data_IF_957559640378
#
_entry.id   IF_957559640378
#
_cell.length_a   1.000
_cell.length_b   1.000
_cell.length_c   1.000
_cell.angle_alpha   90.00
_cell.angle_beta   90.00
_cell.angle_gamma   90.00
#
_symmetry.space_group_name_H-M   'P 1'
#
loop_
_entity.id
_entity.type
_entity.pdbx_description
1 polymer ?
#
# COMPACT_ATOMS: atom_id res chain seq x y z
N UNK A 1 9.61 -0.30 7.17
CA UNK A 1 10.16 -0.23 6.06
C UNK A 1 9.32 0.70 5.58
N UNK A 2 9.97 1.34 4.14
CA UNK A 2 9.50 2.27 3.29
C UNK A 2 9.40 1.46 1.89
N UNK A 3 8.22 1.32 1.25
CA UNK A 3 8.16 0.49 0.39
C UNK A 3 7.47 1.13 -0.98
N UNK A 4 7.84 1.71 -2.01
CA UNK A 4 7.06 2.82 -3.15
C UNK A 4 6.64 1.77 -3.98
N UNK A 5 5.60 1.78 -4.59
CA UNK A 5 4.78 0.85 -5.22
C UNK A 5 4.47 1.76 -6.72
N UNK A 6 4.73 1.39 -8.18
CA UNK A 6 4.66 2.13 -9.26
C UNK A 6 3.21 1.75 -9.86
N UNK A 7 2.47 2.37 -10.42
CA UNK A 7 1.54 1.52 -11.26
C UNK A 7 1.90 1.82 -12.96
N UNK A 8 2.49 2.73 -12.91
CA UNK A 8 2.35 2.29 -14.66
C UNK A 8 4.47 1.54 -14.35
N UNK A 9 4.55 0.76 -15.16
CA UNK A 9 5.08 -0.73 -15.35
C UNK A 9 5.48 -0.94 -16.41
N UNK A 10 6.32 -0.67 -17.46
CA UNK A 10 6.57 -0.93 -19.02
C UNK A 10 6.45 -2.15 -19.04
N UNK A 11 6.45 -3.56 -17.89
CA UNK A 11 6.27 -5.06 -18.01
C UNK A 11 5.22 -4.82 -18.16
N UNK A 12 4.09 -4.53 -17.42
CA UNK A 12 3.07 -5.47 -16.83
C UNK A 12 1.71 -4.23 -17.59
N UNK A 13 0.30 -4.58 -17.52
CA UNK A 13 -0.70 -3.74 -17.59
C UNK A 13 -1.26 -3.44 -16.44
N UNK A 14 -1.54 -2.42 -15.94
CA UNK A 14 -2.25 -1.69 -15.21
C UNK A 14 -2.79 -2.52 -14.24
N UNK A 15 -4.25 -3.21 -14.66
CA UNK A 15 -5.13 -4.13 -13.79
C UNK A 15 -4.18 -4.77 -13.55
N UNK A 16 -3.16 -5.79 -14.17
CA UNK A 16 -2.40 -6.93 -13.08
C UNK A 16 -1.15 -6.38 -12.37
N UNK A 17 -1.26 -4.78 -11.94
CA UNK A 17 -0.39 -4.62 -11.45
C UNK A 17 -0.71 -3.69 -10.11
N UNK A 18 -1.88 -3.33 -10.73
CA UNK A 18 -3.02 -2.76 -9.24
C UNK A 18 -3.05 -4.13 -8.22
N UNK A 19 -3.46 -5.46 -9.17
CA UNK A 19 -3.24 -6.57 -8.19
C UNK A 19 -2.02 -7.16 -7.87
N UNK A 20 -1.06 -6.94 -8.15
CA UNK A 20 0.19 -7.25 -7.49
C UNK A 20 0.64 -6.17 -6.26
N UNK A 21 0.41 -5.23 -6.71
CA UNK A 21 0.60 -4.35 -5.29
C UNK A 21 -0.41 -4.46 -3.88
N UNK A 22 -1.55 -4.47 -3.98
CA UNK A 22 -3.06 -5.18 -3.74
C UNK A 22 -2.28 -6.50 -2.64
N UNK A 23 -1.51 -7.69 -3.06
CA UNK A 23 -1.50 -8.81 -2.75
C UNK A 23 0.33 -8.48 -2.48
N UNK A 24 1.17 -7.54 -2.78
CA UNK A 24 1.86 -7.18 -1.92
C UNK A 24 1.98 -6.20 -0.63
N UNK A 25 1.02 -5.50 -0.57
CA UNK A 25 0.83 -4.77 0.87
C UNK A 25 -0.05 -5.62 1.46
N UNK A 26 -0.69 -6.50 1.50
CA UNK A 26 -1.32 -7.91 1.93
C UNK A 26 -0.08 -8.40 3.05
N UNK A 27 1.03 -8.82 1.91
CA UNK A 27 1.65 -9.61 2.27
C UNK A 27 2.77 -8.71 3.38
N UNK A 28 2.74 -7.56 3.28
CA UNK A 28 3.69 -6.67 4.09
C UNK A 28 2.95 -6.57 5.31
N UNK A 29 1.57 -6.34 5.64
CA UNK A 29 1.37 -6.21 6.55
C UNK A 29 1.20 -7.22 7.44
N UNK A 30 1.35 -8.99 6.74
CA UNK A 30 1.05 -9.99 7.44
C UNK A 30 2.69 -10.02 7.80
N UNK A 31 3.40 -9.63 7.28
CA UNK A 31 4.88 -9.62 7.73
C UNK A 31 5.26 -8.57 9.12
N UNK A 32 4.58 -7.64 9.39
CA UNK A 32 4.44 -6.80 10.27
C UNK A 32 3.98 -6.99 11.27
N UNK A 33 2.67 -7.33 11.03
CA UNK A 33 1.38 -8.12 12.13
C UNK A 33 2.38 -9.34 13.00
N UNK A 34 3.36 -10.40 11.97
CA UNK A 34 3.93 -11.08 12.52
C UNK A 34 5.26 -10.68 13.38
N UNK A 35 5.95 -9.59 13.78
CA UNK A 35 6.29 -9.14 14.60
C UNK A 35 5.91 -8.71 15.66
N UNK A 36 6.69 -9.32 16.56
CA UNK A 36 6.26 -8.84 18.13
C UNK A 36 5.81 -7.73 18.34
N UNK A 37 4.32 -7.23 18.94
CA UNK A 37 4.35 -5.98 19.24
C UNK A 37 4.75 -5.58 20.71
N UNK A 38 5.69 -4.23 20.44
CA UNK A 38 5.69 -3.78 21.67
C UNK A 38 5.13 -3.41 22.83
N UNK A 39 5.64 -4.04 24.51
CA UNK A 39 4.91 -3.53 25.31
C UNK A 39 4.09 -2.35 25.49
N UNK A 40 2.62 -2.65 25.08
CA UNK A 40 1.46 -1.34 25.06
C UNK A 40 1.18 -0.64 24.00
N UNK A 41 1.44 -0.95 22.83
CA UNK A 41 0.73 -1.00 21.92
C UNK A 41 -0.39 -2.45 21.53
N UNK A 42 -1.43 -1.77 20.82
CA UNK A 42 -2.23 -2.53 20.42
C UNK A 42 -2.20 -3.03 19.35
N UNK A 43 -2.05 -2.59 18.33
CA UNK A 43 -1.98 -2.21 17.24
C UNK A 43 -0.86 -2.05 16.41
N UNK A 44 -0.39 -2.35 14.88
CA UNK A 44 0.50 -1.83 13.88
C UNK A 44 -0.47 -0.89 13.42
N UNK A 45 0.06 0.91 13.17
CA UNK A 45 -0.34 1.47 12.30
C UNK A 45 0.44 1.73 11.24
N UNK A 46 -0.15 1.91 9.72
CA UNK A 46 0.45 2.03 8.81
C UNK A 46 0.21 3.62 8.28
N UNK A 47 1.32 4.54 8.35
CA UNK A 47 1.54 5.80 7.49
C UNK A 47 0.90 5.19 5.50
N UNK A 48 0.05 5.10 5.47
CA UNK A 48 -0.15 5.08 3.76
C UNK A 48 -0.44 6.67 2.95
N UNK A 49 0.78 7.03 2.27
CA UNK A 49 0.14 7.60 1.59
C UNK A 49 0.05 7.49 0.04
N UNK A 50 -1.01 8.12 -1.11
CA UNK A 50 -0.99 8.08 -2.24
C UNK A 50 -1.46 9.30 -3.03
N UNK A 51 -1.30 9.06 -4.64
CA UNK A 51 -1.10 10.24 -5.42
C UNK A 51 0.14 9.92 -6.24
N UNK A 52 -0.77 10.86 -8.01
CA UNK A 52 0.20 10.43 -8.73
C UNK A 52 1.51 10.63 -8.92
N UNK A 53 2.45 11.32 -8.34
CA UNK A 53 3.67 12.21 -7.80
C UNK A 53 3.55 11.77 -6.38
N UNK A 54 5.20 11.80 -5.89
CA UNK A 54 5.13 12.15 -4.28
C UNK A 54 4.78 12.80 -3.79
N UNK A 55 4.60 14.19 -4.72
CA UNK A 55 4.44 15.21 -3.99
C UNK A 55 2.97 15.70 -4.05
N UNK A 56 2.07 15.32 -4.73
CA UNK A 56 0.92 14.94 -4.66
C UNK A 56 0.01 13.86 -3.57
N UNK A 57 1.01 13.31 -3.04
CA UNK A 57 0.44 12.12 -2.38
C UNK A 57 0.11 12.08 -1.27
N UNK A 58 -1.21 12.05 -1.10
CA UNK A 58 -2.07 12.23 0.09
C UNK A 58 -2.12 11.17 1.19
N UNK A 59 -2.23 11.35 2.36
CA UNK A 59 -2.40 10.39 3.66
C UNK A 59 -3.46 10.05 3.42
N UNK A 60 -3.53 8.43 3.49
CA UNK A 60 -4.69 8.22 3.58
C UNK A 60 -4.80 7.11 4.13
N UNK A 61 -5.91 6.66 4.42
CA UNK A 61 -6.09 5.33 5.71
C UNK A 61 -5.97 3.72 5.17
N UNK A 62 -5.61 2.99 6.02
CA UNK A 62 -5.09 1.90 5.27
C UNK A 62 -6.07 1.10 4.49
N UNK A 63 -7.07 1.11 5.06
CA UNK A 63 -8.43 0.77 4.45
C UNK A 63 -9.07 1.53 2.95
N UNK A 64 -8.50 2.44 2.95
CA UNK A 64 -9.09 3.02 1.48
C UNK A 64 -7.95 2.90 0.65
N UNK A 65 -7.02 2.90 1.11
CA UNK A 65 -5.75 1.85 -0.11
C UNK A 65 -5.95 1.16 -1.10
N UNK A 66 -6.67 0.42 -0.92
CA UNK A 66 -6.81 -0.83 -1.67
C UNK A 66 -8.33 -0.28 -2.74
N UNK A 67 -9.00 0.80 -2.07
CA UNK A 67 -9.89 1.56 -3.16
C UNK A 67 -9.24 2.79 -3.88
N UNK A 68 -8.16 3.07 -3.28
CA UNK A 68 -7.57 4.23 -4.22
C UNK A 68 -6.90 3.52 -5.18
N UNK A 69 -6.02 2.87 -4.87
CA UNK A 69 -5.37 1.69 -5.64
C UNK A 69 -6.47 1.21 -7.00
N UNK A 70 -7.49 0.96 -6.62
CA UNK A 70 -8.71 0.38 -7.30
C UNK A 70 -8.82 1.61 -8.67
N UNK A 71 -9.22 3.06 -7.75
CA UNK A 71 -9.43 4.51 -9.10
C UNK A 71 -8.52 4.42 -9.58
N UNK A 72 -7.25 4.38 -9.46
CA UNK A 72 -6.47 4.67 -10.20
C UNK A 72 -6.26 3.67 -11.55
N UNK A 73 -6.92 2.30 -11.22
CA UNK A 73 -6.76 2.18 -12.33
C UNK A 73 -7.66 2.41 -13.62
N UNK A 74 -8.48 3.43 -12.94
CA UNK A 74 -9.48 3.85 -14.50
C UNK A 74 -9.19 4.97 -14.63
#
# INVERSE_FOLDING_TARGET
MKKLFLIDIPNKTRERQVDSIKNDIRKYIKREKSKKLPIGFNSWFFDCKFGQTKEDAKVINFADVIKSVDLAQS
#
